data_IF_920628118192
#
_entry.id   IF_920628118192
#
_cell.length_a   1.000
_cell.length_b   1.000
_cell.length_c   1.000
_cell.angle_alpha   90.00
_cell.angle_beta   90.00
_cell.angle_gamma   90.00
#
_symmetry.space_group_name_H-M   'P 1'
#
loop_
_entity.id
_entity.type
_entity.pdbx_description
1 polymer ?
#
# COMPACT_ATOMS: atom_id res chain seq x y z
N UNK A 1 1.49 -1.32 -5.44
CA UNK A 1 0.67 -2.31 -4.92
C UNK A 1 -0.17 -1.35 -3.49
N UNK A 2 -0.89 -1.67 -2.57
CA UNK A 2 -1.54 -0.66 -1.96
C UNK A 2 -1.00 -1.41 -0.23
N UNK A 3 -0.94 -0.22 0.30
CA UNK A 3 -0.97 -0.63 1.98
C UNK A 3 -1.55 -0.87 2.43
N UNK A 4 -3.16 -0.64 1.97
CA UNK A 4 -4.47 -1.18 2.32
C UNK A 4 -4.51 -2.47 2.87
N UNK A 5 -5.73 -3.15 3.39
CA UNK A 5 -6.00 -4.28 3.92
C UNK A 5 -7.24 -4.91 3.81
N UNK A 6 -8.04 -4.12 3.24
CA UNK A 6 -9.51 -4.35 3.11
C UNK A 6 -10.13 -3.66 2.06
N UNK A 7 -11.49 -3.48 1.32
CA UNK A 7 -12.04 -3.07 0.32
C UNK A 7 -11.92 -1.25 0.28
N UNK A 8 -12.28 -0.80 1.50
CA UNK A 8 -12.18 0.43 1.42
C UNK A 8 -10.67 1.18 2.10
N UNK A 9 -9.91 0.28 2.86
CA UNK A 9 -8.63 0.97 2.76
C UNK A 9 -7.81 0.85 1.66
N UNK A 10 -7.81 -0.29 0.83
CA UNK A 10 -7.17 -0.68 -0.36
C UNK A 10 -7.71 -0.30 -1.89
N UNK A 11 -9.14 0.69 -1.82
CA UNK A 11 -9.21 1.23 -2.90
C UNK A 11 -9.94 2.61 -2.71
N UNK A 12 -9.51 3.20 -1.76
CA UNK A 12 -10.17 4.29 -1.01
C UNK A 12 -11.32 4.65 -0.55
N UNK A 13 -11.86 5.81 0.32
CA UNK A 13 -12.78 5.83 0.70
C UNK A 13 -13.58 7.32 1.10
N UNK A 14 -14.58 7.71 1.17
CA UNK A 14 -15.20 9.60 1.55
C UNK A 14 -15.07 9.51 3.06
N UNK A 15 -14.34 10.23 3.73
CA UNK A 15 -14.54 10.22 4.86
C UNK A 15 -14.70 11.92 5.39
N UNK A 16 -15.50 12.02 6.35
CA UNK A 16 -15.64 13.78 6.71
C UNK A 16 -14.60 14.07 8.10
N UNK A 17 -14.41 15.40 7.36
CA UNK A 17 -13.63 15.77 8.63
C UNK A 17 -15.12 16.85 9.46
N UNK A 18 -14.68 17.11 10.17
CA UNK A 18 -15.03 17.61 11.61
C UNK A 18 -14.60 19.05 12.29
N UNK A 19 -15.14 19.77 11.70
CA UNK A 19 -14.67 21.41 12.23
C UNK A 19 -15.94 21.83 12.92
N UNK A 20 -16.12 21.73 14.30
CA UNK A 20 -17.08 22.24 14.91
C UNK A 20 -17.51 23.77 14.86
N UNK A 21 -16.53 24.69 14.68
CA UNK A 21 -16.38 25.76 14.95
C UNK A 21 -17.51 26.46 13.39
N UNK A 22 -17.59 25.76 12.57
CA UNK A 22 -18.62 26.25 11.28
C UNK A 22 -19.65 25.90 11.69
N UNK A 23 -20.35 25.60 12.59
CA UNK A 23 -21.62 25.49 12.98
C UNK A 23 -22.40 24.01 12.09
N UNK A 24 -23.39 25.08 11.30
CA UNK A 24 -23.97 23.99 10.10
C UNK A 24 -23.42 23.30 9.56
N UNK A 25 -22.40 23.88 8.85
CA UNK A 25 -21.35 23.99 7.81
C UNK A 25 -20.14 23.11 8.38
N UNK A 26 -20.34 22.93 9.33
CA UNK A 26 -19.03 21.52 10.06
C UNK A 26 -18.61 20.86 9.70
N UNK A 27 -19.24 19.94 8.73
CA UNK A 27 -18.58 18.61 7.98
C UNK A 27 -18.23 18.60 6.28
N UNK A 28 -16.93 18.75 6.41
CA UNK A 28 -16.12 18.17 5.01
C UNK A 28 -15.91 17.32 4.54
N UNK A 29 -16.28 17.00 3.28
CA UNK A 29 -16.09 15.82 2.39
C UNK A 29 -14.54 15.69 2.35
N UNK A 30 -14.01 14.20 2.36
CA UNK A 30 -12.24 14.29 2.46
C UNK A 30 -11.91 13.08 1.56
N UNK A 31 -11.70 12.54 0.77
CA UNK A 31 -10.84 11.38 -0.21
C UNK A 31 -9.53 10.85 0.54
N UNK A 32 -9.95 9.60 1.60
CA UNK A 32 -8.66 9.02 1.82
C UNK A 32 -8.28 7.76 1.70
N UNK A 33 -7.21 8.00 1.24
CA UNK A 33 -6.35 6.90 0.11
C UNK A 33 -5.37 6.43 0.59
N UNK A 34 -5.39 5.01 1.25
CA UNK A 34 -3.97 4.23 1.91
C UNK A 34 -3.17 4.74 0.48
N UNK A 35 -1.39 4.85 1.10
CA UNK A 35 -0.78 5.28 0.19
C UNK A 35 -0.38 4.15 -0.60
N UNK A 36 -0.04 3.82 -1.79
CA UNK A 36 1.03 3.37 -2.63
C UNK A 36 2.19 2.29 -2.13
N UNK A 37 2.30 1.10 -1.54
CA UNK A 37 3.05 0.60 -1.20
C UNK A 37 4.28 0.45 -2.76
N UNK A 38 5.53 1.48 -2.58
CA UNK A 38 6.64 1.36 -3.62
C UNK A 38 7.14 -0.26 -3.46
N UNK A 39 7.07 -0.78 -2.76
CA UNK A 39 7.75 -2.40 -3.13
C UNK A 39 7.74 -3.21 -4.52
N UNK A 40 6.88 -2.91 -4.71
CA UNK A 40 5.99 -3.43 -5.97
C UNK A 40 4.90 -2.98 -6.82
N UNK A 41 5.10 -2.03 -8.19
CA UNK A 41 4.76 -1.76 -8.96
C UNK A 41 4.81 -1.63 -10.63
N UNK A 42 3.53 -1.37 -11.37
CA UNK A 42 3.93 -1.55 -12.54
C UNK A 42 3.93 -0.06 -13.24
N UNK A 43 4.95 0.46 -14.12
CA UNK A 43 4.59 2.08 -14.73
C UNK A 43 5.05 1.90 -16.20
N UNK A 44 3.65 1.97 -16.25
CA UNK A 44 3.62 2.24 -18.22
C UNK A 44 4.69 3.35 -18.70
N UNK A 45 5.96 3.54 -19.80
CA UNK A 45 6.64 4.47 -20.27
C UNK A 45 5.85 5.30 -21.02
N UNK A 46 5.01 6.13 -20.21
CA UNK A 46 3.82 7.26 -20.99
C UNK A 46 4.50 8.78 -20.14
N UNK A 47 4.16 9.74 -20.98
CA UNK A 47 5.52 11.13 -20.84
C UNK A 47 4.87 11.36 -19.01
N UNK A 48 3.58 11.61 -18.43
CA UNK A 48 3.35 11.82 -17.04
C UNK A 48 3.99 10.86 -16.01
N UNK A 49 4.26 9.34 -16.60
CA UNK A 49 5.23 8.58 -15.86
C UNK A 49 6.61 8.38 -15.68
N UNK A 50 7.15 9.39 -16.72
CA UNK A 50 8.28 9.78 -16.88
C UNK A 50 8.44 10.99 -15.84
N UNK A 51 8.04 11.77 -16.31
CA UNK A 51 7.70 12.79 -15.47
C UNK A 51 7.28 12.87 -14.19
N UNK A 52 6.71 11.54 -13.41
CA UNK A 52 6.64 11.09 -12.39
C UNK A 52 7.75 11.12 -11.43
N UNK A 53 8.69 9.81 -12.74
CA UNK A 53 9.74 9.70 -12.19
C UNK A 53 10.99 10.64 -11.85
N UNK A 54 11.37 11.44 -12.64
CA UNK A 54 12.16 12.54 -13.06
C UNK A 54 11.80 13.44 -11.76
N UNK A 55 11.02 13.97 -11.57
CA UNK A 55 10.18 14.69 -10.05
C UNK A 55 10.26 13.72 -8.63
N UNK A 56 10.31 11.97 -8.69
CA UNK A 56 10.63 11.67 -7.59
C UNK A 56 12.16 11.76 -7.16
N UNK A 57 12.60 11.47 -8.37
CA UNK A 57 14.19 11.40 -8.44
C UNK A 57 14.58 12.69 -8.19
N UNK A 58 14.54 13.65 -8.60
CA UNK A 58 14.73 15.35 -8.18
C UNK A 58 15.03 15.51 -6.67
N UNK A 59 13.88 14.86 -6.29
CA UNK A 59 13.16 15.24 -4.45
C UNK A 59 14.08 14.69 -3.77
N UNK A 60 14.53 12.79 -3.75
CA UNK A 60 15.13 11.96 -3.08
C UNK A 60 16.63 11.99 -3.48
N UNK A 61 17.00 13.03 -4.42
CA UNK A 61 18.39 13.50 -4.24
C UNK A 61 18.32 14.84 -3.37
N UNK A 62 17.86 15.61 -3.36
CA UNK A 62 17.62 17.18 -2.44
C UNK A 62 17.56 16.71 -1.07
N UNK A 63 16.41 15.82 -0.84
CA UNK A 63 15.81 15.56 0.43
C UNK A 63 16.35 14.32 1.04
N UNK A 64 17.86 14.59 2.09
CA UNK A 64 18.35 13.27 2.36
C UNK A 64 17.94 12.23 3.20
N UNK A 65 16.34 13.00 4.43
CA UNK A 65 15.88 12.00 4.89
C UNK A 65 14.58 11.43 4.03
N UNK A 66 14.16 12.12 2.83
CA UNK A 66 13.09 11.36 2.15
C UNK A 66 12.91 10.20 2.04
N UNK A 67 11.36 9.35 2.18
CA UNK A 67 11.20 8.10 2.00
C UNK A 67 10.80 7.81 0.41
N UNK A 68 10.97 7.05 -0.32
CA UNK A 68 10.70 6.95 -2.02
C UNK A 68 9.05 6.69 -1.77
N UNK A 69 8.67 5.74 -1.02
CA UNK A 69 7.17 5.64 -0.94
C UNK A 69 6.16 6.72 -0.29
N UNK A 70 7.16 7.35 0.47
CA UNK A 70 6.22 8.61 0.86
C UNK A 70 6.00 10.02 0.01
N UNK A 71 7.01 10.28 -0.86
CA UNK A 71 7.56 11.16 -2.20
C UNK A 71 7.03 10.59 -3.85
N UNK A 72 7.31 9.35 -3.70
CA UNK A 72 6.07 8.61 -4.87
C UNK A 72 4.34 8.90 -4.80
N UNK A 73 4.49 8.86 -3.70
CA UNK A 73 2.76 8.79 -3.15
C UNK A 73 2.68 10.44 -2.89
N UNK A 74 3.35 11.44 -2.40
CA UNK A 74 2.62 12.80 -2.84
C UNK A 74 2.72 13.19 -4.06
N UNK A 75 4.37 13.24 -4.84
CA UNK A 75 3.81 13.12 -6.53
C UNK A 75 2.69 13.06 -6.89
N UNK A 76 2.16 11.76 -6.83
CA UNK A 76 1.07 11.07 -7.32
C UNK A 76 -0.10 11.51 -7.12
N UNK A 77 -0.75 12.65 -6.01
CA UNK A 77 -1.85 12.98 -5.41
C UNK A 77 -1.83 13.91 -5.19
N UNK A 78 -0.21 14.89 -5.17
CA UNK A 78 -0.49 16.30 -4.86
C UNK A 78 -1.50 17.43 -6.07
N UNK A 79 -2.13 18.12 -6.07
CA UNK A 79 -3.19 18.98 -6.35
C UNK A 79 -2.15 19.92 -7.46
N UNK A 80 -2.81 20.18 -8.64
CA UNK A 80 -2.43 21.24 -9.19
C UNK A 80 -2.82 22.74 -8.20
N UNK A 81 -1.83 23.89 -8.43
CA UNK A 81 -2.03 25.40 -7.48
C UNK A 81 -1.56 26.20 -8.10
N UNK A 82 -1.82 27.55 -8.09
CA UNK A 82 -1.16 28.46 -8.72
C UNK A 82 0.83 28.23 -8.28
N UNK A 83 1.31 28.46 -9.52
CA UNK A 83 2.97 27.95 -9.51
C UNK A 83 3.10 26.40 -9.52
N UNK A 84 2.15 25.18 -9.47
CA UNK A 84 2.01 24.03 -9.81
C UNK A 84 1.62 22.84 -10.46
N UNK A 85 2.16 23.05 -11.43
CA UNK A 85 1.04 22.21 -12.20
C UNK A 85 1.38 20.70 -12.03
N UNK A 86 0.35 20.16 -11.42
CA UNK A 86 0.05 18.51 -10.81
C UNK A 86 0.59 17.27 -12.33
N UNK A 87 0.81 16.06 -11.35
CA UNK A 87 0.75 15.24 -12.51
C UNK A 87 -0.40 14.60 -13.38
N UNK A 88 -0.25 14.36 -14.74
CA UNK A 88 -1.58 14.30 -15.32
C UNK A 88 -1.31 12.20 -15.68
N UNK A 89 -0.45 11.59 -14.38
CA UNK A 89 -0.57 10.57 -14.53
C UNK A 89 -1.93 9.52 -13.69
N UNK A 90 -2.23 8.35 -14.51
CA UNK A 90 -2.96 7.46 -14.27
C UNK A 90 -2.78 7.11 -13.50
N UNK A 91 -3.73 6.13 -12.59
CA UNK A 91 -2.94 5.18 -11.11
C UNK A 91 -4.51 4.37 -11.12
N UNK A 92 -4.22 2.68 -11.20
CA UNK A 92 -5.04 1.77 -10.73
C UNK A 92 -4.22 0.95 -9.53
N UNK A 93 -5.11 0.82 -8.90
CA UNK A 93 -4.45 -0.51 -7.33
C UNK A 93 -5.01 -1.61 -7.69
N UNK A 94 -3.78 -2.32 -7.37
CA UNK A 94 -4.03 -3.97 -8.11
C UNK A 94 -4.70 -4.36 -6.74
N UNK A 95 -5.08 -5.26 -7.02
CA UNK A 95 -6.22 -6.49 -6.44
C UNK A 95 -5.58 -6.50 -4.85
N UNK A 96 -5.66 -6.21 -3.94
CA UNK A 96 -5.00 -6.76 -2.48
C UNK A 96 -4.98 -8.14 -2.17
N UNK A 97 -5.94 -8.71 -2.51
CA UNK A 97 -5.94 -10.39 -2.22
C UNK A 97 -4.53 -10.85 -3.44
N UNK A 98 -4.50 -10.49 -4.77
CA UNK A 98 -3.73 -10.87 -5.72
C UNK A 98 -2.42 -10.14 -5.40
N UNK A 99 -2.25 -9.67 -4.69
CA UNK A 99 -1.06 -8.55 -4.58
C UNK A 99 -0.70 -8.14 -3.50
N UNK A 100 -0.77 -9.27 -2.08
CA UNK A 100 -1.24 -8.97 -0.78
C UNK A 100 0.26 -8.26 0.01
N UNK A 101 -0.05 -7.44 0.56
CA UNK A 101 1.57 -7.01 1.46
C UNK A 101 0.53 -7.87 3.28
N UNK A 102 1.65 -7.80 3.83
CA UNK A 102 1.69 -8.72 5.35
C UNK A 102 0.61 -8.51 6.26
N UNK A 103 -0.11 -7.39 6.23
CA UNK A 103 -1.39 -6.81 7.13
C UNK A 103 -2.43 -7.54 6.23
N UNK A 104 -2.58 -8.34 5.22
CA UNK A 104 -3.69 -8.83 4.52
C UNK A 104 -3.28 -10.18 4.46
N UNK A 105 -2.08 -11.25 3.89
CA UNK A 105 -1.50 -12.08 4.65
C UNK A 105 -1.88 -12.87 6.16
N UNK A 106 -1.15 -12.01 6.93
CA UNK A 106 -0.92 -12.30 8.20
C UNK A 106 -2.26 -12.12 9.25
N UNK A 107 -2.96 -11.13 9.27
CA UNK A 107 -4.15 -10.43 9.97
C UNK A 107 -5.61 -11.25 9.41
N UNK A 108 -5.44 -11.58 7.96
CA UNK A 108 -6.89 -11.68 7.71
C UNK A 108 -6.40 -13.59 6.85
N UNK A 109 -6.49 -12.52 5.39
CA UNK A 109 -6.26 -14.21 4.57
C UNK A 109 -5.70 -15.38 5.09
N UNK A 110 -4.85 -15.88 5.90
CA UNK A 110 -4.54 -17.10 6.57
C UNK A 110 -5.44 -17.58 7.42
N UNK A 111 -6.44 -16.69 7.91
CA UNK A 111 -7.04 -17.24 9.19
C UNK A 111 -8.44 -17.52 8.53
N UNK A 112 -8.63 -17.29 7.53
CA UNK A 112 -10.24 -17.76 6.93
C UNK A 112 -10.14 -18.77 5.65
N UNK A 113 -10.53 -20.07 6.15
CA UNK A 113 -10.72 -20.92 5.28
C UNK A 113 -10.94 -20.79 3.98
N UNK A 114 -11.33 -19.95 3.39
CA UNK A 114 -11.50 -19.54 1.78
C UNK A 114 -10.73 -18.99 1.32
N UNK A 115 -10.19 -17.70 1.69
CA UNK A 115 -9.34 -17.05 1.54
C UNK A 115 -8.31 -17.64 1.54
N UNK A 116 -7.44 -18.56 2.23
CA UNK A 116 -6.61 -19.27 2.46
C UNK A 116 -6.13 -20.10 1.08
N UNK A 117 -7.27 -20.11 0.32
CA UNK A 117 -6.96 -21.24 -0.96
C UNK A 117 -7.09 -20.49 -2.25
N UNK A 118 -6.55 -18.91 -2.12
CA UNK A 118 -6.54 -18.11 -2.71
C UNK A 118 -4.43 -18.25 -3.15
N UNK A 119 -4.52 -18.15 -4.28
CA UNK A 119 -2.85 -18.02 -5.04
C UNK A 119 -2.48 -16.46 -5.38
N UNK A 120 -2.13 -15.76 -4.49
CA UNK A 120 -1.90 -15.12 -5.01
C UNK A 120 -0.18 -14.31 -5.76
N UNK A 121 -0.65 -13.70 -6.46
CA UNK A 121 0.72 -13.53 -7.58
C UNK A 121 2.11 -12.55 -6.99
N UNK A 122 2.06 -12.10 -5.87
CA UNK A 122 2.84 -11.42 -4.77
C UNK A 122 2.44 -11.67 -3.74
N UNK A 123 3.15 -12.20 -2.71
CA UNK A 123 3.26 -11.71 -1.08
C UNK A 123 4.53 -10.53 -0.88
N UNK A 124 4.27 -9.92 -0.53
CA UNK A 124 5.49 -8.74 -0.28
C UNK A 124 5.89 -8.60 1.83
N UNK A 125 6.58 -9.13 2.32
CA UNK A 125 6.34 -9.23 3.54
C UNK A 125 7.16 -7.72 3.96
N UNK A 126 6.02 -7.09 4.32
CA UNK A 126 6.45 -5.78 4.66
C UNK A 126 6.25 -5.66 6.57
N UNK A 127 6.55 -4.69 7.28
CA UNK A 127 6.34 -4.57 8.24
C UNK A 127 7.09 -5.26 9.64
N UNK A 128 7.66 -6.11 9.36
CA UNK A 128 8.48 -7.38 10.08
C UNK A 128 10.08 -7.22 10.02
N UNK A 129 10.33 -7.32 11.21
CA UNK A 129 11.97 -7.41 11.19
C UNK A 129 12.24 -8.93 10.42
N UNK A 130 12.01 -10.11 11.42
CA UNK A 130 12.07 -11.42 10.93
C UNK A 130 11.07 -11.98 9.27
N UNK A 131 11.62 -10.88 8.69
CA UNK A 131 11.09 -11.24 6.97
C UNK A 131 11.70 -12.44 6.47
N UNK A 132 12.68 -13.03 6.55
CA UNK A 132 13.45 -14.23 6.25
C UNK A 132 12.72 -15.38 6.43
N UNK A 133 12.41 -15.79 7.78
CA UNK A 133 11.65 -16.60 8.06
C UNK A 133 10.13 -16.54 8.02
N UNK A 134 9.37 -15.72 7.75
CA UNK A 134 8.23 -15.45 7.45
C UNK A 134 8.41 -15.75 5.52
N UNK A 135 9.07 -15.24 5.21
CA UNK A 135 9.32 -15.51 3.58
C UNK A 135 9.79 -17.46 3.26
N UNK A 136 9.86 -17.92 3.93
CA UNK A 136 10.53 -19.13 3.63
C UNK A 136 8.66 -19.63 4.47
N UNK A 137 8.18 -19.64 4.99
CA UNK A 137 7.13 -19.56 5.31
C UNK A 137 5.85 -19.50 4.23
N UNK A 138 5.58 -18.47 3.89
CA UNK A 138 5.15 -18.42 2.46
C UNK A 138 5.39 -19.33 1.22
N UNK A 139 6.24 -19.60 1.41
CA UNK A 139 6.71 -20.36 0.07
C UNK A 139 6.68 -22.07 0.35
N UNK A 140 7.12 -22.37 1.86
CA UNK A 140 6.22 -23.58 2.10
C UNK A 140 4.79 -23.96 2.33
N UNK A 141 4.24 -22.37 2.47
CA UNK A 141 2.78 -22.88 2.22
C UNK A 141 2.45 -22.80 0.99
N UNK A 142 2.56 -21.54 0.05
CA UNK A 142 1.83 -21.95 -1.29
C UNK A 142 2.47 -22.70 -2.38
N UNK A 143 3.71 -22.70 -2.51
CA UNK A 143 4.52 -23.47 -2.92
C UNK A 143 4.37 -24.83 -2.68
N UNK A 144 4.98 -25.23 -1.77
CA UNK A 144 5.44 -26.62 -0.65
C UNK A 144 3.82 -27.44 -0.55
N UNK A 145 3.13 -27.03 -0.62
CA UNK A 145 1.71 -27.35 0.21
C UNK A 145 1.67 -27.43 2.01
N UNK A 146 2.51 -26.84 2.43
CA UNK A 146 2.11 -27.07 4.09
C UNK A 146 1.35 -25.90 4.57
N UNK A 147 -0.08 -26.24 4.81
CA UNK A 147 -0.75 -25.61 5.18
C UNK A 147 -0.85 -25.02 6.54
N UNK A 148 -0.15 -25.41 7.76
CA UNK A 148 0.45 -24.96 8.84
C UNK A 148 2.05 -24.15 9.07
N UNK A 149 2.07 -23.78 8.40
CA UNK A 149 3.35 -23.52 7.45
C UNK A 149 3.70 -21.66 8.31
N UNK A 150 2.48 -20.95 8.05
CA UNK A 150 2.02 -19.43 8.37
C UNK A 150 1.37 -19.68 9.82
N UNK A 151 1.13 -20.42 10.67
CA UNK A 151 0.85 -20.91 11.97
C UNK A 151 1.22 -20.38 13.33
N UNK A 152 2.72 -20.68 13.01
CA UNK A 152 4.29 -20.15 14.33
C UNK A 152 3.70 -18.56 14.57
N UNK A 153 3.62 -17.87 13.37
CA UNK A 153 3.98 -16.26 12.93
C UNK A 153 2.88 -15.35 14.16
N UNK A 154 3.49 -14.72 14.70
CA UNK A 154 2.25 -13.80 14.94
C UNK A 154 1.88 -12.46 13.75
N UNK A 155 0.53 -11.77 14.25
CA UNK A 155 0.29 -11.02 13.45
C UNK A 155 0.75 -10.07 13.05
N UNK A 156 1.74 -9.34 14.16
CA UNK A 156 2.29 -8.24 14.00
C UNK A 156 3.90 -8.61 14.49
N UNK A 157 4.51 -7.70 14.76
CA UNK A 157 6.06 -7.92 15.02
C UNK A 157 6.72 -7.62 16.37
N UNK A 158 4.97 -7.73 17.20
CA UNK A 158 5.43 -7.83 18.83
C UNK A 158 5.74 -9.09 19.02
N UNK A 159 7.28 -8.94 19.83
CA UNK A 159 8.02 -10.44 20.32
C UNK A 159 7.01 -10.87 21.51
N UNK A 160 6.88 -12.12 21.31
CA UNK A 160 6.86 -12.87 22.78
C UNK A 160 7.92 -13.05 23.09
#
# INVERSE_FOLDING_TARGET
MTDGHNNMTAYGYNDVFDEPAMGWARYAHTMRIWVYNSGFFYIRPTIPSIELLDRIADRLARQANAWDQAVFNEELFFPSHPGYVGLHASKRTMDFYLFMNSKVLFKTVRKDANLKKLKPVIVHVNYHPDKLPRMKAVVEFYVNGKQDALEPFPDGSEWQ
#
